data_IF_598637432948
#
_entry.id   IF_598637432948
#
_cell.length_a   1.000
_cell.length_b   1.000
_cell.length_c   1.000
_cell.angle_alpha   90.00
_cell.angle_beta   90.00
_cell.angle_gamma   90.00
#
_symmetry.space_group_name_H-M   'P 1'
#
loop_
_entity.id
_entity.type
_entity.pdbx_description
1 polymer ?
#
# COMPACT_ATOMS: atom_id res chain seq x y z
N UNK A 1 -3.75 17.52 -32.54
CA UNK A 1 -2.55 17.29 -32.05
C UNK A 1 -2.02 16.23 -31.18
N UNK A 2 -1.57 14.97 -31.94
CA UNK A 2 -1.78 13.46 -31.18
C UNK A 2 -0.36 13.89 -30.62
N UNK A 3 -0.45 13.66 -29.03
CA UNK A 3 0.95 13.64 -28.37
C UNK A 3 1.34 11.97 -29.06
N UNK A 4 2.70 11.56 -29.30
CA UNK A 4 3.40 10.46 -29.29
C UNK A 4 3.16 9.57 -28.03
N UNK A 5 2.36 8.41 -28.43
CA UNK A 5 2.02 7.09 -27.37
C UNK A 5 3.88 6.31 -27.01
N UNK A 6 4.11 7.29 -26.15
CA UNK A 6 6.11 6.78 -25.11
C UNK A 6 5.31 4.99 -25.86
N UNK A 7 6.31 4.53 -25.82
CA UNK A 7 6.27 3.24 -26.29
C UNK A 7 6.60 2.56 -25.08
N UNK A 8 5.48 1.79 -25.02
CA UNK A 8 5.10 0.56 -23.56
C UNK A 8 6.22 -0.36 -23.80
N UNK A 9 7.28 -0.60 -22.98
CA UNK A 9 7.75 -1.60 -23.36
C UNK A 9 6.82 -3.06 -22.59
N UNK A 10 7.07 -3.94 -23.00
CA UNK A 10 6.91 -4.95 -23.25
C UNK A 10 6.96 -5.29 -21.48
N UNK A 11 5.68 -5.89 -20.81
CA UNK A 11 5.70 -6.61 -19.75
C UNK A 11 6.45 -7.22 -19.36
N UNK A 12 7.31 -7.00 -18.31
CA UNK A 12 8.03 -8.64 -17.53
C UNK A 12 7.34 -9.82 -17.32
N UNK A 13 7.64 -10.96 -17.33
CA UNK A 13 7.02 -11.95 -17.13
C UNK A 13 6.10 -12.03 -16.01
N UNK A 14 6.84 -11.82 -14.67
CA UNK A 14 5.63 -11.26 -13.22
C UNK A 14 4.66 -10.66 -13.88
N UNK A 15 4.98 -9.41 -14.08
CA UNK A 15 3.88 -8.62 -14.64
C UNK A 15 2.68 -8.98 -15.44
N UNK A 16 3.25 -9.68 -16.56
CA UNK A 16 2.47 -10.61 -17.54
C UNK A 16 1.55 -11.05 -16.61
N UNK A 17 2.15 -11.97 -15.80
CA UNK A 17 1.14 -13.21 -15.52
C UNK A 17 0.13 -12.64 -14.47
N UNK A 18 0.74 -11.83 -13.77
CA UNK A 18 -0.25 -11.03 -12.45
C UNK A 18 -1.36 -10.24 -13.69
N UNK A 19 -1.24 -9.80 -14.79
CA UNK A 19 -2.03 -8.72 -15.65
C UNK A 19 -2.82 -9.64 -16.32
N UNK A 20 -2.72 -10.93 -16.91
CA UNK A 20 -2.93 -11.82 -17.51
C UNK A 20 -4.61 -12.28 -16.89
N UNK A 21 -4.11 -12.28 -15.34
CA UNK A 21 -5.58 -12.85 -14.05
C UNK A 21 -6.01 -11.82 -13.38
N UNK A 22 -5.75 -10.63 -13.79
CA UNK A 22 -6.40 -9.36 -12.97
C UNK A 22 -6.16 -9.66 -11.60
N UNK A 23 -5.11 -10.11 -11.29
CA UNK A 23 -4.28 -10.43 -9.84
C UNK A 23 -4.09 -8.91 -9.23
N UNK A 24 -3.90 -7.54 -9.84
CA UNK A 24 -3.00 -6.45 -9.49
C UNK A 24 -3.61 -6.18 -8.53
N UNK A 25 -3.88 -6.20 -6.74
CA UNK A 25 -3.95 -4.99 -5.84
C UNK A 25 -3.73 -3.79 -6.02
N UNK A 26 -3.04 -2.92 -7.01
CA UNK A 26 -2.71 -1.48 -7.32
C UNK A 26 -1.47 -1.27 -6.02
N UNK A 27 -1.11 -2.07 -5.36
CA UNK A 27 -0.34 -1.87 -4.17
C UNK A 27 0.96 -0.58 -4.17
N UNK A 28 1.31 -1.03 -5.44
CA UNK A 28 2.52 0.17 -6.15
C UNK A 28 3.83 -0.19 -5.97
N UNK A 29 4.14 -1.08 -4.72
CA UNK A 29 5.53 -1.72 -4.51
C UNK A 29 6.42 -2.19 -5.63
N UNK A 30 6.11 -2.49 -7.18
CA UNK A 30 7.07 -2.65 -8.11
C UNK A 30 7.21 -1.45 -8.63
N UNK A 31 6.58 -0.49 -8.90
CA UNK A 31 7.11 1.37 -8.95
C UNK A 31 8.14 1.63 -8.25
N UNK A 32 7.53 0.89 -6.71
CA UNK A 32 8.66 1.82 -5.86
C UNK A 32 10.13 1.41 -5.82
N UNK A 33 10.09 -0.06 -5.96
CA UNK A 33 11.70 -0.67 -6.11
C UNK A 33 12.40 -0.58 -7.56
N UNK A 34 11.20 -0.13 -8.38
CA UNK A 34 12.05 0.39 -9.95
C UNK A 34 11.30 1.61 -10.41
N UNK A 35 11.07 2.77 -9.63
CA UNK A 35 10.44 3.78 -10.64
C UNK A 35 11.60 4.40 -11.56
N UNK A 36 12.65 4.01 -12.24
CA UNK A 36 12.77 4.52 -13.26
C UNK A 36 12.72 3.54 -14.63
N UNK A 37 11.74 2.12 -14.20
CA UNK A 37 11.30 1.26 -15.61
C UNK A 37 9.80 1.07 -14.81
N UNK A 38 9.20 1.97 -14.09
CA UNK A 38 7.72 1.52 -13.89
C UNK A 38 7.09 2.85 -12.96
N UNK A 39 5.96 2.94 -13.27
CA UNK A 39 4.89 3.83 -12.54
C UNK A 39 3.27 3.47 -12.26
N UNK A 40 3.08 3.99 -11.58
CA UNK A 40 1.09 3.56 -11.17
C UNK A 40 0.65 4.47 -11.92
N UNK A 41 -0.13 3.87 -12.42
CA UNK A 41 -1.35 4.89 -14.01
C UNK A 41 -2.88 4.44 -13.21
N UNK A 42 -3.48 5.37 -13.25
CA UNK A 42 -5.05 4.80 -13.59
C UNK A 42 -5.30 3.90 -14.66
N UNK A 43 -5.79 2.88 -15.02
CA UNK A 43 -6.12 2.18 -15.77
C UNK A 43 -7.87 1.57 -16.08
N UNK A 44 -8.05 1.91 -16.91
CA UNK A 44 -10.12 1.46 -16.92
C UNK A 44 -10.20 0.34 -16.50
N UNK A 45 -11.11 0.08 -15.60
CA UNK A 45 -12.19 0.73 -15.41
C UNK A 45 -12.19 1.59 -13.81
N UNK A 46 -10.99 1.80 -13.62
CA UNK A 46 -10.81 2.57 -12.23
C UNK A 46 -9.98 2.52 -11.36
N UNK A 47 -8.52 1.45 -11.83
CA UNK A 47 -7.72 0.84 -11.06
C UNK A 47 -6.18 1.47 -11.28
N UNK A 48 -5.25 1.28 -10.17
CA UNK A 48 -4.25 1.64 -10.24
C UNK A 48 -3.49 0.20 -10.50
N UNK A 49 -2.79 0.69 -11.79
CA UNK A 49 -2.12 -0.37 -12.73
C UNK A 49 -0.52 0.10 -12.86
N UNK A 50 0.64 -0.91 -12.82
CA UNK A 50 1.99 -0.95 -13.33
C UNK A 50 2.00 -0.68 -14.82
N UNK A 51 2.67 0.58 -15.14
CA UNK A 51 3.23 0.77 -16.43
C UNK A 51 4.45 0.61 -16.56
N UNK A 52 5.19 -0.21 -17.27
CA UNK A 52 6.75 -0.32 -17.56
C UNK A 52 7.00 0.24 -18.63
N UNK A 53 7.88 1.32 -18.51
CA UNK A 53 8.11 2.32 -19.20
C UNK A 53 9.67 2.31 -20.00
N UNK A 54 10.65 1.05 -19.03
CA UNK A 54 11.83 0.31 -19.58
C UNK A 54 11.87 -1.22 -19.16
N UNK A 55 13.18 -1.54 -19.97
CA UNK A 55 13.06 -3.01 -19.73
C UNK A 55 13.30 -3.10 -18.16
N UNK A 56 12.99 -4.71 -17.85
CA UNK A 56 13.16 -4.90 -16.51
C UNK A 56 14.22 -6.23 -17.10
N UNK A 57 15.60 -6.59 -15.89
CA UNK A 57 16.22 -7.67 -15.82
C UNK A 57 15.34 -9.57 -15.40
N UNK A 58 16.24 -9.79 -15.13
CA UNK A 58 15.72 -11.05 -14.74
C UNK A 58 15.57 -10.72 -13.41
N UNK A 59 16.39 -10.79 -12.63
CA UNK A 59 16.43 -10.70 -11.34
C UNK A 59 15.63 -9.52 -11.21
N UNK A 60 15.56 -8.26 -11.45
CA UNK A 60 14.55 -7.54 -11.32
C UNK A 60 13.46 -7.89 -11.16
N UNK A 61 12.60 -8.70 -12.06
CA UNK A 61 11.71 -9.38 -12.59
C UNK A 61 11.37 -10.37 -11.63
N UNK A 62 12.71 -11.48 -11.13
CA UNK A 62 12.66 -12.56 -9.98
C UNK A 62 12.05 -11.75 -8.57
N UNK A 63 12.75 -10.13 -8.08
CA UNK A 63 12.34 -9.58 -7.11
C UNK A 63 10.83 -9.45 -7.10
N UNK A 64 10.21 -8.80 -7.90
CA UNK A 64 8.83 -8.78 -8.12
C UNK A 64 8.00 -9.51 -8.22
N UNK A 65 8.33 -10.66 -8.97
CA UNK A 65 7.68 -12.39 -8.51
C UNK A 65 7.35 -12.32 -6.76
N UNK A 66 8.54 -11.46 -6.08
CA UNK A 66 8.82 -12.57 -4.89
C UNK A 66 8.02 -11.64 -3.93
N UNK A 67 7.55 -10.20 -3.93
CA UNK A 67 6.94 -9.37 -3.35
C UNK A 67 5.45 -9.26 -3.59
N UNK A 68 5.43 -9.42 -4.91
CA UNK A 68 3.61 -9.20 -5.45
C UNK A 68 3.18 -10.07 -4.75
N UNK A 69 1.96 -9.33 -4.14
CA UNK A 69 1.08 -10.63 -3.37
C UNK A 69 0.60 -11.26 -3.89
N UNK A 70 -0.04 -11.13 -5.32
CA UNK A 70 -0.75 -11.94 -5.93
C UNK A 70 0.45 -13.32 -7.09
N UNK A 71 1.77 -13.17 -6.19
CA UNK A 71 3.02 -14.33 -6.58
C UNK A 71 3.63 -15.07 -5.57
N UNK A 72 3.82 -14.03 -4.67
CA UNK A 72 5.09 -14.15 -3.78
C UNK A 72 4.46 -14.66 -2.18
N UNK A 73 3.12 -14.72 -2.56
CA UNK A 73 2.21 -14.58 -0.78
C UNK A 73 2.02 -16.08 -0.75
N UNK A 74 2.52 -15.90 0.34
CA UNK A 74 2.29 -17.86 1.19
C UNK A 74 1.67 -17.60 2.68
N UNK A 75 0.61 -17.78 3.01
CA UNK A 75 0.28 -18.22 4.13
C UNK A 75 0.33 -19.00 5.13
N UNK A 76 1.07 -19.02 6.09
CA UNK A 76 1.72 -20.14 6.89
C UNK A 76 1.09 -20.49 8.24
N UNK A 77 0.60 -21.49 8.79
CA UNK A 77 -0.34 -21.66 10.24
C UNK A 77 0.70 -21.30 11.30
N UNK A 78 1.73 -21.72 11.11
CA UNK A 78 2.83 -21.54 12.11
C UNK A 78 2.59 -22.21 13.61
N UNK A 79 1.66 -22.93 13.99
CA UNK A 79 1.11 -23.19 15.03
C UNK A 79 -0.03 -23.14 15.55
N UNK A 80 -0.60 -21.85 14.80
CA UNK A 80 -1.77 -21.14 15.45
C UNK A 80 -3.23 -21.79 14.69
N UNK A 81 -4.27 -21.23 15.23
CA UNK A 81 -5.88 -22.18 14.70
C UNK A 81 -5.84 -21.22 13.44
N UNK A 82 -5.91 -22.38 12.62
CA UNK A 82 -5.95 -22.24 11.01
C UNK A 82 -7.48 -22.78 10.11
N UNK A 83 -8.47 -22.06 10.66
CA UNK A 83 -9.83 -22.18 10.24
C UNK A 83 -10.42 -22.00 8.66
N UNK A 84 -10.42 -22.63 7.46
CA UNK A 84 -11.16 -22.51 6.29
C UNK A 84 -11.42 -20.83 5.98
N UNK A 85 -12.17 -20.41 6.74
CA UNK A 85 -12.98 -18.72 6.33
C UNK A 85 -11.97 -17.38 7.00
N UNK A 86 -11.04 -18.22 7.95
CA UNK A 86 -10.47 -16.68 8.49
C UNK A 86 -8.88 -16.86 8.24
N UNK A 87 -8.11 -17.83 8.14
CA UNK A 87 -6.87 -17.92 7.79
C UNK A 87 -5.97 -18.12 9.38
N UNK A 88 -4.35 -18.21 9.31
CA UNK A 88 -4.22 -18.67 10.71
C UNK A 88 -4.35 -16.87 11.79
N UNK A 89 -4.78 -17.10 12.69
CA UNK A 89 -4.86 -15.83 13.99
C UNK A 89 -4.07 -16.20 15.15
N UNK A 90 -3.62 -15.13 15.91
CA UNK A 90 -3.70 -15.30 17.42
C UNK A 90 -4.23 -15.52 18.09
N UNK A 91 -5.26 -14.16 18.37
CA UNK A 91 -6.66 -13.81 19.11
C UNK A 91 -7.88 -12.98 18.19
N UNK A 92 -8.96 -13.44 18.66
CA UNK A 92 -10.22 -12.56 17.81
C UNK A 92 -10.64 -11.65 18.93
N UNK A 93 -10.53 -10.16 18.67
CA UNK A 93 -11.11 -8.93 20.36
C UNK A 93 -11.99 -8.22 19.36
N UNK A 94 -12.75 -7.54 19.88
CA UNK A 94 -13.41 -5.99 19.39
C UNK A 94 -13.23 -4.79 20.34
N UNK A 95 -13.33 -4.15 19.83
CA UNK A 95 -13.05 -2.66 20.51
C UNK A 95 -12.81 -1.05 19.98
N UNK A 96 -12.35 -0.64 20.42
CA UNK A 96 -12.36 1.19 19.94
C UNK A 96 -11.47 1.49 20.46
N UNK A 97 -11.50 2.96 19.86
CA UNK A 97 -10.09 3.52 20.82
C UNK A 97 -10.94 4.21 21.72
N UNK A 98 -9.96 4.91 22.73
CA UNK A 98 -10.00 5.27 24.14
C UNK A 98 -10.22 6.58 24.13
N UNK A 99 -9.81 7.62 22.68
CA UNK A 99 -9.61 9.05 22.40
C UNK A 99 -10.83 9.17 20.91
N UNK A 100 -11.71 10.17 22.31
CA UNK A 100 -13.03 10.47 21.24
C UNK A 100 -12.71 10.88 19.76
N UNK A 101 -12.19 11.81 19.51
CA UNK A 101 -11.97 12.24 18.30
C UNK A 101 -10.70 10.97 17.22
N UNK A 102 -10.28 10.39 17.92
CA UNK A 102 -9.87 8.86 16.47
C UNK A 102 -10.81 8.32 16.83
N UNK A 103 -11.91 7.81 17.88
CA UNK A 103 -13.10 6.92 17.70
C UNK A 103 -14.23 7.15 16.61
N UNK A 104 -14.40 8.37 16.81
CA UNK A 104 -15.45 8.97 15.93
C UNK A 104 -15.36 9.74 14.61
N UNK A 105 -13.70 9.60 14.00
CA UNK A 105 -13.10 9.89 12.65
C UNK A 105 -12.87 8.56 12.28
N UNK A 106 -12.61 7.49 12.85
CA UNK A 106 -12.36 6.50 12.17
C UNK A 106 -13.00 5.49 11.59
N UNK A 107 -13.12 5.27 10.53
CA UNK A 107 -14.07 3.85 10.06
C UNK A 107 -14.87 2.76 10.64
N UNK A 108 -14.13 2.13 11.65
CA UNK A 108 -14.41 1.45 12.52
C UNK A 108 -13.66 1.07 13.90
N UNK A 109 -14.90 2.70 14.49
CA UNK A 109 -14.35 2.94 15.76
C UNK A 109 -12.95 3.33 16.32
N UNK A 110 -12.33 3.52 15.25
CA UNK A 110 -10.64 3.79 15.26
C UNK A 110 -9.58 3.62 15.79
N UNK A 111 -9.75 1.87 15.71
CA UNK A 111 -8.98 1.12 16.08
C UNK A 111 -7.42 1.19 15.40
N UNK A 112 -7.16 1.09 13.84
CA UNK A 112 -6.49 1.50 13.11
C UNK A 112 -5.40 2.75 13.45
N UNK A 113 -6.26 3.93 13.82
CA UNK A 113 -5.86 5.18 14.06
C UNK A 113 -4.88 4.59 15.31
N UNK A 114 -5.80 4.74 16.12
CA UNK A 114 -5.35 4.30 17.83
C UNK A 114 -3.92 3.67 17.73
N UNK A 115 -4.11 2.57 16.89
CA UNK A 115 -2.91 1.48 16.95
C UNK A 115 -1.61 2.76 16.54
N UNK A 116 -1.87 3.47 15.16
CA UNK A 116 -0.68 4.15 14.83
C UNK A 116 -0.59 5.29 15.49
N UNK A 117 -1.32 6.19 16.77
CA UNK A 117 -0.79 6.80 17.35
C UNK A 117 -0.32 6.47 18.62
N UNK A 118 -0.58 5.43 18.97
CA UNK A 118 -0.17 4.46 20.39
C UNK A 118 1.44 4.16 19.68
N UNK A 119 2.24 3.73 18.33
CA UNK A 119 3.35 3.56 18.09
C UNK A 119 4.24 4.62 18.27
N UNK A 120 3.99 6.01 18.03
CA UNK A 120 4.41 6.93 17.56
C UNK A 120 4.97 7.49 19.44
N UNK A 121 3.82 7.38 20.26
CA UNK A 121 3.88 8.04 21.42
C UNK A 121 4.55 6.99 21.91
N UNK A 122 4.31 5.77 22.30
CA UNK A 122 5.59 4.85 22.69
C UNK A 122 6.83 4.92 22.13
N UNK A 123 7.23 5.72 20.77
CA UNK A 123 9.08 5.38 20.37
C UNK A 123 8.95 4.15 19.99
N UNK A 124 7.75 3.53 19.23
CA UNK A 124 8.16 2.06 18.40
C UNK A 124 8.41 2.90 17.37
N UNK A 125 7.68 3.70 16.33
CA UNK A 125 8.44 4.13 15.32
C UNK A 125 8.51 5.52 15.30
N UNK A 126 8.89 6.33 14.44
CA UNK A 126 9.40 7.36 14.35
C UNK A 126 8.17 7.93 13.56
N UNK A 127 8.07 7.20 12.52
CA UNK A 127 7.04 8.08 11.49
C UNK A 127 5.69 6.80 11.55
N UNK A 128 4.74 7.04 10.96
CA UNK A 128 3.67 6.46 9.96
C UNK A 128 3.07 6.63 8.76
N UNK A 129 3.09 6.05 7.53
CA UNK A 129 2.89 5.97 6.41
C UNK A 129 1.43 5.39 5.88
N UNK A 130 0.30 7.00 5.64
CA UNK A 130 -0.92 6.42 5.69
C UNK A 130 -1.44 7.07 4.03
N UNK A 131 -2.82 7.04 3.89
CA UNK A 131 -3.32 7.74 2.79
C UNK A 131 -4.51 8.49 3.31
N UNK A 132 -4.23 9.46 2.76
CA UNK A 132 -4.92 11.05 2.68
C UNK A 132 -5.51 11.08 1.86
N UNK A 133 -6.47 12.21 1.63
CA UNK A 133 -7.17 12.81 0.22
C UNK A 133 -6.07 13.40 -0.37
N UNK A 134 -6.23 13.21 -1.24
CA UNK A 134 -5.66 14.25 -1.99
C UNK A 134 -6.45 15.60 -2.44
N UNK A 135 -5.66 16.81 -1.49
CA UNK A 135 -6.12 18.31 -1.89
C UNK A 135 -6.63 18.54 -3.28
N UNK A 136 -5.46 17.91 -4.27
CA UNK A 136 -5.45 18.52 -5.42
C UNK A 136 -6.63 17.68 -6.27
N UNK A 137 -6.87 16.32 -6.11
CA UNK A 137 -7.16 15.73 -6.76
C UNK A 137 -8.42 15.32 -5.76
N UNK A 138 -9.54 15.58 -5.93
CA UNK A 138 -10.95 15.79 -5.29
C UNK A 138 -11.17 14.02 -4.83
N UNK A 139 -11.19 13.14 -5.95
CA UNK A 139 -11.59 11.87 -5.85
C UNK A 139 -10.33 11.03 -5.52
N UNK A 140 -9.15 11.53 -5.50
CA UNK A 140 -8.07 10.71 -5.56
C UNK A 140 -7.62 10.53 -3.77
N UNK A 141 -6.59 10.05 -4.34
CA UNK A 141 -5.59 9.49 -2.80
C UNK A 141 -4.34 9.83 -2.88
N UNK A 142 -3.68 10.48 -1.73
CA UNK A 142 -2.22 11.00 -1.66
C UNK A 142 -1.88 9.81 -0.59
N UNK A 143 -0.49 9.34 -0.45
CA UNK A 143 0.63 9.05 0.52
C UNK A 143 1.28 10.14 1.18
N UNK A 144 0.99 10.07 2.90
CA UNK A 144 1.35 11.02 3.25
C UNK A 144 2.34 10.18 4.65
N UNK A 145 3.07 11.32 5.33
CA UNK A 145 3.58 10.81 6.12
C UNK A 145 3.48 11.54 7.82
N UNK A 146 2.86 10.99 8.64
CA UNK A 146 2.61 11.55 9.83
C UNK A 146 3.65 10.98 11.26
N UNK A 147 3.73 12.08 11.69
CA UNK A 147 4.31 12.03 13.15
C UNK A 147 3.73 12.25 14.35
N UNK A 148 2.44 12.79 14.36
CA UNK A 148 2.09 13.04 15.75
C UNK A 148 0.45 12.70 15.50
N UNK A 149 -0.38 12.98 16.42
CA UNK A 149 -2.31 12.61 16.72
C UNK A 149 -2.84 13.51 15.73
N UNK A 150 -2.07 14.65 15.32
CA UNK A 150 -3.10 15.72 13.88
C UNK A 150 -2.48 15.44 13.10
N UNK A 151 -1.72 14.78 12.59
CA UNK A 151 -1.62 13.78 10.88
C UNK A 151 -2.27 12.60 10.91
N UNK A 152 -2.36 11.79 11.91
CA UNK A 152 -2.99 10.21 12.34
C UNK A 152 -4.50 11.03 12.31
N UNK A 153 -5.14 11.51 13.05
CA UNK A 153 -6.89 12.38 12.78
C UNK A 153 -6.91 12.75 11.49
N UNK A 154 -6.08 13.70 10.36
CA UNK A 154 -6.60 14.16 9.48
C UNK A 154 -6.35 13.25 8.05
N UNK A 155 -5.56 12.15 8.36
CA UNK A 155 -5.84 10.78 7.34
C UNK A 155 -6.71 9.79 7.60
N UNK A 156 -7.46 9.71 9.12
CA UNK A 156 -8.37 8.86 9.60
C UNK A 156 -9.57 8.84 8.69
N UNK A 157 -10.45 7.27 9.03
CA UNK A 157 -11.29 6.78 8.03
C UNK A 157 -10.79 6.06 6.62
N UNK A 158 -12.15 5.38 6.17
CA UNK A 158 -11.86 4.64 4.72
C UNK A 158 -11.69 5.64 3.35
N UNK A 159 -11.20 5.94 2.83
CA UNK A 159 -11.27 6.08 1.32
C UNK A 159 -11.85 5.09 -0.10
N UNK A 160 -12.85 5.24 -0.35
CA UNK A 160 -13.19 3.98 -1.62
C UNK A 160 -12.83 4.97 -2.64
N UNK A 161 -11.38 4.65 -2.83
CA UNK A 161 -10.52 5.13 -4.12
C UNK A 161 -8.69 4.58 -4.16
N UNK A 162 -8.75 3.81 -5.87
CA UNK A 162 -7.56 3.46 -5.58
C UNK A 162 -6.60 3.92 -5.14
N UNK A 163 -5.46 3.20 -4.41
CA UNK A 163 -4.25 3.71 -3.73
C UNK A 163 -2.87 2.96 -3.58
N UNK A 164 -1.81 3.56 -4.16
CA UNK A 164 -0.65 3.04 -4.19
C UNK A 164 0.66 3.10 -2.94
N UNK A 165 -0.09 2.55 -1.72
CA UNK A 165 0.55 2.95 -0.27
C UNK A 165 2.10 2.41 -0.62
N UNK A 166 3.19 1.58 -1.24
CA UNK A 166 4.13 1.30 -1.25
C UNK A 166 5.02 1.85 -2.78
N UNK A 167 4.43 2.58 -3.57
CA UNK A 167 5.28 3.15 -4.48
C UNK A 167 6.08 4.10 -4.10
N UNK A 168 6.24 4.40 -2.90
CA UNK A 168 7.28 5.17 -2.36
C UNK A 168 8.31 4.50 -1.16
N UNK A 169 8.40 3.20 -1.13
CA UNK A 169 8.58 2.27 -0.08
C UNK A 169 10.28 1.98 -0.37
N UNK A 170 11.09 2.31 -1.68
CA UNK A 170 12.31 2.48 -1.89
C UNK A 170 12.91 3.86 -0.71
N UNK A 171 12.34 4.62 -1.30
CA UNK A 171 12.64 6.48 -0.25
C UNK A 171 12.43 5.97 0.72
N UNK A 172 11.37 5.48 1.33
CA UNK A 172 11.21 5.15 2.39
C UNK A 172 12.03 4.27 3.46
N UNK A 173 12.71 3.22 3.13
CA UNK A 173 13.26 2.44 3.31
C UNK A 173 14.58 2.96 3.43
N UNK A 174 14.94 4.06 2.73
CA UNK A 174 16.43 4.61 2.42
C UNK A 174 16.47 6.11 3.13
N UNK A 175 15.24 6.31 3.91
CA UNK A 175 15.14 7.36 5.01
C UNK A 175 16.01 7.16 6.69
N UNK A 176 16.01 6.15 6.96
CA UNK A 176 16.44 5.89 7.57
C UNK A 176 15.39 5.95 9.45
N UNK A 177 14.32 6.53 9.42
CA UNK A 177 13.50 6.44 10.29
C UNK A 177 12.72 4.88 10.59
N UNK A 178 12.07 4.96 11.61
CA UNK A 178 11.24 3.37 11.93
C UNK A 178 10.04 3.74 11.56
N UNK A 179 9.22 2.87 10.63
CA UNK A 179 7.85 3.47 9.95
C UNK A 179 7.14 2.10 10.07
N UNK A 180 6.12 2.57 10.42
CA UNK A 180 4.71 1.90 10.18
C UNK A 180 4.15 1.93 8.94
#
# INVERSE_FOLDING_TARGET
MTMPLSATAELSPALARVARGDLCAGCGACAGLYPDKLTMKMAAPGFLRPVQTAALTGDEDAVIARICPALGQVVAAEGRPDPVLWGPYVAMQTGWATDGDLRFAGASGGALSMLALHLLEAGVVDAVVQIAADPDQPIGNVTVISTDKAGILAAAGSRYAPSAPLERVAALMADGRRFA
#
